data_IF_960839354448
#
_entry.id   IF_960839354448
#
_cell.length_a   1.000
_cell.length_b   1.000
_cell.length_c   1.000
_cell.angle_alpha   90.00
_cell.angle_beta   90.00
_cell.angle_gamma   90.00
#
_symmetry.space_group_name_H-M   'P 1'
#
loop_
_entity.id
_entity.type
_entity.pdbx_description
1 polymer ?
#
# COMPACT_ATOMS: atom_id res chain seq x y z
N UNK A 1 -18.78 -26.91 -17.04
CA UNK A 1 -19.45 -25.44 -17.93
C UNK A 1 -20.23 -24.70 -16.99
N UNK A 2 -19.43 -23.40 -16.66
CA UNK A 2 -19.66 -22.38 -15.88
C UNK A 2 -21.25 -21.85 -15.61
N UNK A 3 -21.93 -21.83 -14.98
CA UNK A 3 -23.16 -20.85 -14.77
C UNK A 3 -22.81 -20.10 -13.61
N UNK A 4 -22.25 -18.99 -13.58
CA UNK A 4 -21.84 -18.48 -11.93
C UNK A 4 -21.84 -16.91 -12.79
N UNK A 5 -22.40 -16.09 -13.19
CA UNK A 5 -22.67 -14.77 -13.22
C UNK A 5 -23.30 -14.29 -12.85
N UNK A 6 -23.45 -12.85 -12.37
CA UNK A 6 -24.48 -11.66 -12.52
C UNK A 6 -25.57 -12.12 -10.94
N UNK A 7 -24.98 -11.21 -9.52
CA UNK A 7 -26.18 -10.14 -9.22
C UNK A 7 -25.65 -10.64 -7.63
N UNK A 8 -24.41 -9.22 -7.46
CA UNK A 8 -25.15 -9.10 -6.11
C UNK A 8 -24.91 -7.45 -5.67
N UNK A 9 -26.38 -6.79 -5.38
CA UNK A 9 -25.82 -5.19 -5.70
C UNK A 9 -27.59 -4.96 -4.78
N UNK A 10 -26.96 -4.12 -3.35
CA UNK A 10 -28.07 -3.43 -2.84
C UNK A 10 -28.17 -4.18 -1.22
N UNK A 11 -28.16 -3.72 -0.22
CA UNK A 11 -28.77 -2.32 0.25
C UNK A 11 -28.45 -2.15 1.58
N UNK A 12 -27.19 -1.01 1.78
CA UNK A 12 -26.91 -0.76 3.51
C UNK A 12 -27.59 0.57 3.54
N UNK A 13 -28.83 0.88 4.19
CA UNK A 13 -29.38 1.94 4.60
C UNK A 13 -28.95 1.96 6.31
N UNK A 14 -28.11 2.69 6.67
CA UNK A 14 -27.76 3.27 7.75
C UNK A 14 -28.63 4.57 8.19
N UNK A 15 -29.91 4.39 8.80
CA UNK A 15 -30.07 5.99 9.54
C UNK A 15 -29.53 6.52 10.96
N UNK A 16 -28.95 7.87 10.80
CA UNK A 16 -28.21 7.92 11.49
C UNK A 16 -29.45 8.97 12.40
N UNK A 17 -29.51 8.61 13.34
CA UNK A 17 -30.43 8.97 14.82
C UNK A 17 -29.30 9.24 15.67
N UNK A 18 -28.82 10.68 15.55
CA UNK A 18 -28.29 10.74 17.06
C UNK A 18 -29.20 11.77 17.60
N UNK A 19 -30.10 11.37 18.48
CA UNK A 19 -31.24 12.19 19.24
C UNK A 19 -29.93 13.28 20.19
N UNK A 20 -30.42 14.64 20.13
CA UNK A 20 -30.00 15.55 21.04
C UNK A 20 -29.35 15.13 22.35
N UNK A 21 -28.27 15.61 22.76
CA UNK A 21 -28.11 15.61 24.68
C UNK A 21 -28.58 16.95 25.09
N UNK A 22 -29.96 16.34 25.52
CA UNK A 22 -29.98 17.60 26.71
C UNK A 22 -29.15 17.83 28.16
N UNK A 23 -28.75 18.65 28.74
CA UNK A 23 -28.39 19.07 29.69
C UNK A 23 -29.50 19.72 30.01
N UNK A 24 -29.91 18.87 31.10
CA UNK A 24 -30.61 19.63 32.10
C UNK A 24 -30.01 19.19 33.93
N UNK A 25 -29.39 20.34 34.54
CA UNK A 25 -29.93 21.10 35.63
C UNK A 25 -29.59 20.03 37.08
N UNK A 26 -28.69 20.39 37.87
CA UNK A 26 -28.80 19.97 39.17
C UNK A 26 -28.45 20.92 39.91
N UNK A 27 -29.42 21.29 40.72
CA UNK A 27 -29.03 22.82 41.51
C UNK A 27 -29.17 21.78 43.00
N UNK A 28 -28.51 23.02 43.72
CA UNK A 28 -28.31 22.67 44.94
C UNK A 28 -28.08 21.40 46.00
N UNK A 29 -26.86 21.17 46.62
CA UNK A 29 -26.80 21.06 48.17
C UNK A 29 -26.20 21.78 48.69
N UNK A 30 -26.30 22.89 49.49
CA UNK A 30 -25.70 23.12 50.39
C UNK A 30 -24.80 22.59 51.64
N UNK A 31 -24.05 23.30 51.76
CA UNK A 31 -22.83 23.05 52.78
C UNK A 31 -21.90 24.86 53.33
N UNK A 32 -22.71 24.93 54.22
CA UNK A 32 -22.31 26.21 54.98
C UNK A 32 -20.72 26.17 55.75
N UNK A 33 -19.74 26.84 55.49
CA UNK A 33 -19.11 27.37 56.69
C UNK A 33 -18.22 28.28 56.32
N UNK A 34 -18.73 29.23 56.00
CA UNK A 34 -17.74 30.74 56.85
C UNK A 34 -16.02 30.86 56.75
N UNK A 35 -15.45 31.36 56.22
CA UNK A 35 -14.49 32.35 57.26
C UNK A 35 -14.54 33.95 55.98
N UNK A 36 -14.79 34.45 56.89
CA UNK A 36 -14.84 36.07 56.63
C UNK A 36 -13.61 36.70 56.13
N UNK A 37 -13.05 37.52 55.04
CA UNK A 37 -12.77 38.92 55.51
C UNK A 37 -12.25 39.67 54.31
N UNK A 38 -13.83 40.73 53.90
CA UNK A 38 -13.49 42.18 54.10
C UNK A 38 -12.43 43.04 53.01
N UNK A 39 -12.40 44.02 52.14
CA UNK A 39 -13.98 44.93 52.04
C UNK A 39 -13.86 45.32 50.12
N UNK A 40 -14.40 46.26 49.73
CA UNK A 40 -14.36 47.45 49.13
C UNK A 40 -14.37 47.35 47.73
N UNK A 41 -15.55 47.60 47.19
CA UNK A 41 -16.33 48.58 45.74
C UNK A 41 -16.21 48.39 44.47
N UNK A 42 -17.55 48.58 43.71
CA UNK A 42 -17.78 49.03 42.89
C UNK A 42 -17.46 50.19 42.20
N UNK A 43 -17.22 49.98 40.46
CA UNK A 43 -17.80 50.96 39.74
C UNK A 43 -17.50 50.91 38.44
N UNK A 44 -18.17 50.59 37.62
CA UNK A 44 -18.36 50.93 36.31
C UNK A 44 -17.88 50.40 35.08
N UNK A 45 -18.74 50.68 34.09
CA UNK A 45 -18.43 49.82 32.42
C UNK A 45 -18.24 49.99 31.37
N UNK A 46 -17.71 49.23 30.50
CA UNK A 46 -17.40 49.26 29.14
C UNK A 46 -17.68 47.61 28.69
N UNK A 47 -18.17 47.29 27.75
CA UNK A 47 -18.54 47.29 26.19
C UNK A 47 -18.23 46.09 26.19
N UNK A 48 -18.95 45.65 25.05
CA UNK A 48 -18.91 44.39 24.23
C UNK A 48 -17.93 44.81 22.89
N UNK A 49 -16.76 43.82 23.02
CA UNK A 49 -15.93 44.01 21.73
C UNK A 49 -15.94 42.49 21.68
N UNK A 50 -16.82 41.85 20.98
CA UNK A 50 -16.62 40.78 20.35
C UNK A 50 -15.67 40.09 19.52
N UNK A 51 -14.77 40.12 19.67
CA UNK A 51 -13.62 39.54 18.89
C UNK A 51 -13.87 37.80 18.77
N UNK A 52 -14.78 37.22 17.29
CA UNK A 52 -15.17 36.05 17.17
C UNK A 52 -13.46 36.13 17.09
N UNK A 53 -12.83 34.86 17.49
CA UNK A 53 -12.06 33.73 17.14
C UNK A 53 -11.87 33.76 15.58
N UNK A 54 -11.03 34.27 14.80
CA UNK A 54 -11.06 33.83 13.32
C UNK A 54 -10.57 31.93 13.79
N UNK A 55 -11.64 31.33 13.25
CA UNK A 55 -11.48 30.03 13.39
C UNK A 55 -10.54 29.78 11.25
N UNK A 56 -9.63 30.01 11.99
CA UNK A 56 -8.22 29.26 11.13
C UNK A 56 -8.57 28.00 10.73
N UNK A 57 -9.23 27.95 9.95
CA UNK A 57 -9.06 26.75 9.30
C UNK A 57 -7.89 26.06 9.09
N UNK A 58 -7.23 25.13 10.05
CA UNK A 58 -6.36 24.70 9.66
C UNK A 58 -6.57 23.69 8.79
N UNK A 59 -5.86 23.80 7.09
CA UNK A 59 -5.76 23.09 6.27
C UNK A 59 -5.26 21.85 6.70
N UNK A 60 -5.87 20.78 6.82
CA UNK A 60 -5.41 19.74 7.49
C UNK A 60 -4.55 19.08 6.12
N UNK A 61 -3.30 19.83 6.68
CA UNK A 61 -2.20 18.83 5.47
C UNK A 61 -1.89 17.22 5.87
N UNK A 62 -2.15 16.50 4.54
CA UNK A 62 -1.79 15.10 5.07
C UNK A 62 -0.58 15.09 5.38
N UNK A 63 -0.67 14.56 6.72
CA UNK A 63 0.96 14.00 7.48
C UNK A 63 2.04 13.44 6.75
N UNK A 64 3.11 13.96 6.63
CA UNK A 64 3.89 13.11 5.67
C UNK A 64 4.46 11.93 6.40
N UNK A 65 4.45 10.98 5.74
CA UNK A 65 5.30 9.77 5.62
C UNK A 65 6.81 9.18 5.79
N UNK A 66 7.50 10.15 4.99
CA UNK A 66 8.95 10.14 4.67
C UNK A 66 9.76 10.14 6.01
N UNK A 67 10.32 8.90 5.75
CA UNK A 67 11.28 8.68 6.51
C UNK A 67 12.29 7.42 6.93
N UNK A 68 12.42 6.79 8.17
CA UNK A 68 13.12 5.64 8.37
C UNK A 68 12.12 5.41 9.58
N UNK A 69 11.48 4.05 9.53
CA UNK A 69 10.53 3.74 10.00
C UNK A 69 10.55 2.32 10.93
N UNK A 70 10.29 1.95 11.85
CA UNK A 70 10.43 0.59 12.32
C UNK A 70 8.65 0.01 12.34
N UNK A 71 8.30 -1.09 11.94
CA UNK A 71 6.93 -1.64 11.90
C UNK A 71 6.90 -2.71 12.58
N UNK A 72 6.10 -2.80 13.74
CA UNK A 72 5.86 -4.11 14.61
C UNK A 72 4.67 -5.34 13.71
N UNK A 73 5.03 -6.26 13.31
CA UNK A 73 3.49 -7.20 12.45
C UNK A 73 3.91 -8.49 13.69
N UNK A 74 3.04 -8.91 13.64
CA UNK A 74 2.59 -10.69 14.11
C UNK A 74 3.92 -11.57 14.13
N UNK A 75 4.95 -11.59 12.15
CA UNK A 75 5.63 -12.43 12.16
C UNK A 75 6.81 -12.02 11.97
N UNK A 76 7.25 -10.43 12.72
CA UNK A 76 8.47 -10.28 13.08
C UNK A 76 8.49 -8.73 13.04
N UNK A 77 9.32 -7.58 13.35
CA UNK A 77 9.74 -6.41 12.77
C UNK A 77 10.09 -6.17 11.53
N UNK A 78 10.01 -5.37 10.55
CA UNK A 78 10.20 -4.83 9.33
C UNK A 78 10.82 -3.02 9.85
N UNK A 79 12.53 -2.99 8.81
CA UNK A 79 12.43 -1.75 9.17
C UNK A 79 12.40 -1.28 7.26
N UNK A 80 12.37 0.09 7.28
CA UNK A 80 11.54 0.68 6.42
C UNK A 80 12.50 1.69 6.23
N UNK A 81 12.51 2.74 4.95
CA UNK A 81 12.52 3.97 4.69
C UNK A 81 11.92 4.10 3.70
N UNK A 82 11.04 5.60 4.13
CA UNK A 82 9.90 5.64 3.11
C UNK A 82 10.67 6.94 2.41
N UNK A 83 10.77 7.22 1.32
CA UNK A 83 10.21 8.22 0.55
C UNK A 83 9.30 9.20 0.23
N UNK A 84 8.65 10.08 0.21
CA UNK A 84 7.29 10.69 -0.65
C UNK A 84 7.11 12.04 -1.53
N UNK A 85 6.93 12.02 -2.52
CA UNK A 85 6.34 12.85 -3.57
C UNK A 85 4.94 13.16 -3.62
N UNK A 86 4.39 14.07 -3.38
CA UNK A 86 3.02 14.62 -3.36
C UNK A 86 2.48 13.24 -2.45
N UNK A 87 1.26 12.38 -2.80
CA UNK A 87 0.46 11.13 -2.30
C UNK A 87 1.37 10.19 -2.20
N UNK A 88 2.42 9.91 -3.46
CA UNK A 88 3.14 8.83 -3.75
C UNK A 88 4.29 9.02 -2.59
N UNK A 89 4.08 7.26 -2.33
CA UNK A 89 5.32 6.56 -1.38
C UNK A 89 6.00 5.88 -2.35
N UNK A 90 7.70 5.96 -1.63
CA UNK A 90 8.13 4.66 -2.21
C UNK A 90 9.96 4.32 -1.51
N UNK A 91 10.22 3.47 -1.66
CA UNK A 91 11.37 3.60 -0.96
C UNK A 91 12.16 1.70 -0.96
N UNK A 92 12.42 1.41 0.45
CA UNK A 92 12.77 -0.16 0.95
C UNK A 92 12.31 -0.67 2.33
N UNK A 93 12.31 -1.74 2.20
CA UNK A 93 12.41 -2.44 3.65
C UNK A 93 13.20 -3.35 3.55
N UNK A 94 13.42 -4.02 4.90
CA UNK A 94 14.14 -5.14 5.20
C UNK A 94 13.37 -5.60 6.41
N UNK A 95 13.70 -7.16 6.61
CA UNK A 95 13.60 -7.51 8.12
C UNK A 95 14.77 -8.53 8.26
N UNK A 96 15.63 -8.38 9.45
CA UNK A 96 16.65 -9.86 10.11
C UNK A 96 16.10 -10.83 10.64
N UNK A 97 14.73 -11.01 10.97
CA UNK A 97 14.19 -12.33 11.41
C UNK A 97 12.82 -12.42 11.11
N UNK A 98 12.52 -13.44 11.44
CA UNK A 98 13.09 -14.77 11.60
C UNK A 98 14.26 -15.45 10.17
N UNK A 99 14.18 -14.72 9.31
CA UNK A 99 15.06 -14.85 8.13
C UNK A 99 15.27 -13.95 7.45
N UNK A 100 16.50 -13.15 7.20
CA UNK A 100 16.28 -12.39 6.71
C UNK A 100 16.13 -11.58 5.33
N UNK A 101 15.09 -10.47 4.65
CA UNK A 101 15.16 -10.54 3.41
C UNK A 101 15.38 -8.78 3.35
N UNK A 102 15.07 -8.82 2.28
CA UNK A 102 15.03 -7.36 1.72
C UNK A 102 13.98 -7.12 0.58
N UNK A 103 13.21 -5.66 0.50
CA UNK A 103 12.51 -5.13 -0.43
C UNK A 103 12.30 -4.16 -0.64
N UNK A 104 10.89 -4.10 -1.71
CA UNK A 104 11.04 -2.63 -2.42
C UNK A 104 9.54 -1.87 -1.52
N UNK A 105 9.70 -0.97 -1.83
CA UNK A 105 8.21 -0.10 -0.77
C UNK A 105 8.02 0.79 -1.98
N UNK A 106 6.62 0.56 -2.47
CA UNK A 106 5.55 1.65 -2.91
C UNK A 106 4.03 1.64 -2.38
N UNK A 107 3.37 3.07 -2.54
CA UNK A 107 2.12 3.04 -2.28
C UNK A 107 1.91 4.37 -2.14
N UNK A 108 0.28 4.79 -1.54
CA UNK A 108 0.25 6.35 -1.72
C UNK A 108 -0.18 6.96 0.35
N UNK A 109 -0.59 7.60 -0.33
CA UNK A 109 -0.60 8.50 0.91
C UNK A 109 -2.20 9.08 0.73
N UNK A 110 -3.08 9.62 1.62
CA UNK A 110 -3.78 10.75 1.58
C UNK A 110 -4.50 11.30 2.67
N UNK A 111 -5.43 12.18 2.89
CA UNK A 111 -6.34 12.32 4.14
C UNK A 111 -6.94 11.82 4.98
N UNK A 112 -7.55 10.32 4.46
CA UNK A 112 -8.33 8.55 4.94
C UNK A 112 -7.31 8.09 5.57
N UNK A 113 -5.93 8.00 4.89
CA UNK A 113 -4.34 7.27 5.44
C UNK A 113 -4.21 6.84 4.61
N UNK A 114 -3.08 5.58 4.96
CA UNK A 114 -2.18 5.41 3.90
C UNK A 114 -2.45 3.89 3.24
N UNK A 115 -1.76 3.42 1.86
CA UNK A 115 -1.46 2.09 1.49
C UNK A 115 -0.18 2.09 1.16
N UNK A 116 0.56 0.99 2.00
CA UNK A 116 1.95 0.43 0.95
C UNK A 116 2.12 -1.01 0.83
N UNK A 117 2.29 -1.15 -0.08
CA UNK A 117 2.88 -2.63 -1.02
C UNK A 117 4.51 -2.89 -0.68
N UNK A 118 4.62 -3.52 0.00
CA UNK A 118 5.96 -4.02 0.25
C UNK A 118 6.21 -5.54 -0.89
N UNK A 119 7.15 -5.68 -1.47
CA UNK A 119 7.54 -6.64 -2.44
C UNK A 119 8.74 -7.13 -2.04
N UNK A 120 8.98 -8.63 -1.24
CA UNK A 120 10.33 -9.26 -1.15
C UNK A 120 10.30 -10.43 -1.72
N UNK A 121 11.90 -11.11 -1.76
CA UNK A 121 12.29 -12.38 -2.09
C UNK A 121 11.97 -13.10 -1.32
N UNK A 122 11.65 -13.87 -0.25
CA UNK A 122 12.05 -14.60 1.13
C UNK A 122 11.93 -16.06 0.54
N UNK A 123 12.82 -16.60 0.77
CA UNK A 123 13.72 -18.17 0.57
C UNK A 123 13.20 -18.56 -1.03
N UNK A 124 13.46 -18.06 -1.83
CA UNK A 124 13.01 -17.63 -3.19
C UNK A 124 11.82 -17.90 -3.18
N UNK A 125 10.58 -17.53 -2.77
CA UNK A 125 9.18 -17.19 -2.68
C UNK A 125 9.01 -15.80 -2.91
N UNK A 126 8.24 -15.20 -4.11
CA UNK A 126 7.86 -13.94 -3.89
C UNK A 126 6.74 -13.85 -3.17
N UNK A 127 7.13 -12.63 -1.93
CA UNK A 127 5.77 -12.34 -1.07
C UNK A 127 5.58 -11.03 -1.14
N UNK A 128 4.09 -10.46 -1.13
CA UNK A 128 3.82 -9.21 -1.41
C UNK A 128 2.83 -8.76 0.11
N UNK A 129 3.20 -8.39 0.64
CA UNK A 129 2.79 -7.71 2.20
C UNK A 129 2.05 -6.60 1.70
N UNK A 130 0.76 -6.08 1.67
CA UNK A 130 0.08 -4.55 1.92
C UNK A 130 -0.34 -4.26 3.37
N UNK A 131 -0.01 -3.16 3.53
CA UNK A 131 -0.04 -2.07 4.60
C UNK A 131 -1.36 -1.33 4.85
N UNK A 132 -2.13 -1.14 5.33
CA UNK A 132 -3.40 -0.11 5.18
C UNK A 132 -3.34 0.50 6.57
N UNK A 133 -3.64 2.01 6.35
CA UNK A 133 -3.55 2.23 7.97
C UNK A 133 -4.10 3.75 7.82
N UNK A 134 -3.24 4.43 9.45
CA UNK A 134 -3.25 6.12 9.69
C UNK A 134 -2.27 5.89 10.68
N UNK A 135 -1.28 7.40 10.06
CA UNK A 135 -0.43 8.11 10.57
C UNK A 135 -0.55 9.19 11.31
N UNK A 136 0.12 9.53 12.74
CA UNK A 136 0.28 10.85 13.13
C UNK A 136 1.88 11.16 12.95
N UNK A 137 2.63 12.07 13.51
CA UNK A 137 4.24 12.43 13.14
C UNK A 137 5.09 11.45 13.22
N UNK A 138 4.68 10.41 14.21
CA UNK A 138 5.83 10.07 15.17
C UNK A 138 5.13 8.16 14.94
N UNK A 139 3.93 7.88 14.66
CA UNK A 139 2.79 6.64 14.83
C UNK A 139 2.42 6.39 13.77
N UNK A 140 2.29 4.90 13.35
CA UNK A 140 1.23 4.56 12.59
C UNK A 140 0.72 3.45 12.98
N UNK A 141 -0.33 2.97 12.34
CA UNK A 141 -1.15 1.29 12.64
C UNK A 141 -2.08 1.20 12.08
N UNK A 142 -2.20 -0.24 12.01
CA UNK A 142 -3.16 -0.33 10.71
C UNK A 142 -3.27 -1.47 10.91
N UNK A 143 -3.78 -2.55 9.36
CA UNK A 143 -3.58 -3.86 8.80
C UNK A 143 -2.78 -4.09 8.44
N UNK A 144 -2.15 -5.51 8.16
CA UNK A 144 -1.26 -5.95 7.59
C UNK A 144 -1.83 -7.44 6.65
N UNK A 145 -1.37 -8.00 5.29
CA UNK A 145 -2.47 -8.51 4.25
C UNK A 145 -0.87 -8.80 3.75
N UNK A 146 -0.39 -9.89 3.67
CA UNK A 146 0.46 -10.98 3.52
C UNK A 146 0.02 -12.05 1.97
N UNK A 147 0.75 -12.11 0.72
CA UNK A 147 0.62 -13.19 0.16
C UNK A 147 1.38 -13.50 -0.65
N UNK A 148 2.05 -14.99 -0.65
CA UNK A 148 2.93 -15.48 -1.50
C UNK A 148 2.72 -15.73 -2.83
N UNK A 149 3.73 -16.24 -3.89
CA UNK A 149 3.46 -17.02 -5.00
C UNK A 149 2.63 -18.16 -5.03
N UNK A 150 2.89 -18.98 -3.76
CA UNK A 150 2.58 -20.43 -3.55
C UNK A 150 0.78 -20.30 -3.42
N UNK A 151 0.59 -19.21 -3.01
CA UNK A 151 -0.93 -18.49 -2.94
C UNK A 151 -1.78 -18.24 -1.25
N UNK A 152 -0.26 -18.68 -0.60
CA UNK A 152 -0.47 -18.95 0.63
C UNK A 152 -1.04 -17.23 1.57
N UNK A 153 -2.15 -16.68 2.21
CA UNK A 153 -2.20 -15.89 2.59
C UNK A 153 -1.91 -15.56 4.22
N UNK A 154 -2.07 -14.34 4.68
CA UNK A 154 -1.92 -13.96 6.05
C UNK A 154 -2.39 -13.08 6.48
N UNK A 155 -3.39 -12.45 7.08
CA UNK A 155 -3.76 -11.48 7.90
C UNK A 155 -3.01 -11.11 9.14
N UNK A 156 -2.97 -9.74 9.91
CA UNK A 156 -2.76 -9.51 11.09
C UNK A 156 -3.25 -7.80 11.03
N UNK A 157 -2.18 -7.00 12.36
CA UNK A 157 -1.99 -5.74 12.65
C UNK A 157 -0.48 -5.21 12.89
N UNK A 158 -0.67 -4.24 12.22
CA UNK A 158 0.68 -3.59 12.42
C UNK A 158 0.66 -2.24 13.03
N UNK A 159 1.68 -1.94 14.00
CA UNK A 159 1.99 -0.72 14.56
C UNK A 159 3.69 -0.50 14.03
N UNK A 160 3.67 0.99 13.91
CA UNK A 160 4.88 1.19 13.18
C UNK A 160 5.45 2.39 14.41
N UNK A 161 6.56 3.09 14.19
CA UNK A 161 7.02 4.01 14.79
C UNK A 161 8.50 4.97 13.55
N UNK A 162 8.44 6.07 13.89
CA UNK A 162 9.13 7.26 13.32
C UNK A 162 10.57 7.17 13.71
N UNK A 163 11.66 6.36 13.53
CA UNK A 163 13.17 6.06 13.79
C UNK A 163 13.56 7.56 13.50
N UNK A 164 13.83 8.15 12.57
CA UNK A 164 14.52 9.68 12.17
C UNK A 164 13.69 9.85 10.71
N UNK A 165 13.35 11.29 10.87
CA UNK A 165 12.71 11.86 9.29
C UNK A 165 14.15 11.72 8.64
N UNK A 166 15.10 11.48 8.69
CA UNK A 166 16.43 11.79 7.70
C UNK A 166 15.85 9.82 6.96
N UNK A 167 16.27 9.74 5.99
CA UNK A 167 16.43 8.42 5.30
C UNK A 167 17.60 8.32 4.36
N UNK A 168 19.00 8.47 5.16
CA UNK A 168 20.37 8.36 4.55
C UNK A 168 20.67 6.83 5.78
N UNK A 169 20.35 6.38 6.79
CA UNK A 169 20.67 5.73 7.34
C UNK A 169 19.92 4.21 7.60
N UNK A 170 19.56 4.24 5.98
CA UNK A 170 18.99 2.56 5.81
C UNK A 170 19.88 1.68 5.22
N UNK A 171 20.00 0.32 6.08
CA UNK A 171 21.19 -0.26 5.27
C UNK A 171 20.05 -2.01 5.13
N UNK A 172 20.53 -2.61 4.12
CA UNK A 172 19.81 -3.44 3.85
C UNK A 172 20.30 -4.67 5.04
N UNK A 173 19.11 -5.69 4.75
CA UNK A 173 19.55 -6.95 6.12
C UNK A 173 20.86 -8.01 4.56
N UNK A 174 21.59 -8.24 5.64
CA UNK A 174 22.25 -9.65 5.04
C UNK A 174 21.87 -10.69 4.76
N UNK A 175 21.18 -10.61 3.01
CA UNK A 175 20.81 -12.04 2.28
C UNK A 175 22.01 -13.03 1.81
N UNK A 176 21.78 -14.04 2.08
CA UNK A 176 22.52 -15.27 1.25
C UNK A 176 22.69 -14.78 -0.21
N UNK A 177 23.42 -14.45 -1.10
CA UNK A 177 23.15 -14.31 -2.53
C UNK A 177 22.86 -15.70 -3.36
N UNK A 178 21.41 -15.55 -4.38
CA UNK A 178 21.30 -16.58 -4.63
C UNK A 178 21.70 -17.16 -5.93
N UNK A 179 22.49 -18.32 -5.44
CA UNK A 179 23.14 -19.24 -6.04
C UNK A 179 22.79 -19.15 -7.69
N UNK A 180 23.72 -19.17 -8.60
CA UNK A 180 23.76 -18.48 -10.14
C UNK A 180 23.30 -20.02 -10.15
N UNK A 181 21.95 -20.58 -11.75
CA UNK A 181 21.86 -21.94 -12.00
C UNK A 181 23.15 -21.99 -12.75
N UNK A 182 24.02 -23.36 -12.09
CA UNK A 182 25.26 -24.02 -13.58
C UNK A 182 24.60 -23.58 -14.68
N UNK A 183 25.78 -23.04 -15.38
CA UNK A 183 25.75 -22.80 -16.41
C UNK A 183 25.78 -24.23 -17.16
N UNK A 184 24.72 -24.72 -17.95
CA UNK A 184 24.84 -25.73 -18.38
C UNK A 184 25.33 -26.14 -19.84
N UNK A 185 26.69 -26.84 -19.07
CA UNK A 185 27.74 -27.01 -20.34
C UNK A 185 27.12 -27.37 -21.93
N UNK A 186 27.32 -26.32 -22.38
CA UNK A 186 27.21 -26.47 -24.03
C UNK A 186 28.33 -27.32 -24.21
N UNK A 187 27.89 -28.06 -24.76
CA UNK A 187 28.49 -30.05 -25.32
C UNK A 187 28.84 -28.98 -26.62
N UNK A 188 30.11 -29.14 -27.07
CA UNK A 188 30.16 -28.55 -28.64
C UNK A 188 29.61 -29.31 -29.29
N UNK A 189 28.94 -28.39 -30.24
CA UNK A 189 28.12 -29.28 -31.22
C UNK A 189 29.47 -30.02 -32.17
N UNK A 190 29.09 -31.14 -32.40
CA UNK A 190 30.22 -31.95 -33.96
C UNK A 190 30.01 -30.90 -35.09
N UNK A 191 30.87 -30.72 -35.50
CA UNK A 191 31.60 -29.97 -36.72
C UNK A 191 31.06 -30.54 -37.82
N UNK A 192 30.20 -30.04 -38.14
CA UNK A 192 29.07 -30.42 -39.57
C UNK A 192 30.07 -30.31 -40.58
N UNK A 193 29.57 -32.18 -40.77
CA UNK A 193 29.50 -32.61 -41.88
C UNK A 193 28.25 -32.28 -43.27
N UNK A 194 28.96 -31.76 -44.30
CA UNK A 194 28.26 -31.24 -45.50
C UNK A 194 26.66 -32.23 -45.90
N UNK A 195 25.65 -30.92 -46.58
CA UNK A 195 24.26 -31.17 -46.23
C UNK A 195 23.85 -32.26 -46.90
N UNK A 196 23.37 -33.30 -46.70
CA UNK A 196 22.21 -34.38 -47.49
C UNK A 196 20.60 -34.19 -46.96
N UNK A 197 20.12 -33.87 -48.26
CA UNK A 197 18.91 -33.76 -48.50
C UNK A 197 17.35 -34.53 -47.84
N UNK A 198 16.78 -33.69 -47.13
CA UNK A 198 15.46 -34.33 -46.98
C UNK A 198 14.67 -35.59 -46.68
N UNK A 199 14.64 -35.81 -45.52
CA UNK A 199 12.87 -36.73 -45.50
C UNK A 199 12.45 -35.80 -44.61
N UNK A 200 11.42 -35.73 -44.91
CA UNK A 200 9.84 -35.30 -43.84
C UNK A 200 10.06 -36.02 -42.57
N UNK A 201 9.58 -35.13 -41.53
CA UNK A 201 9.25 -35.79 -40.14
C UNK A 201 7.99 -34.29 -40.18
N UNK A 202 6.94 -34.74 -39.83
CA UNK A 202 5.94 -33.60 -39.33
C UNK A 202 6.05 -33.21 -38.39
N UNK A 203 6.36 -31.96 -38.08
CA UNK A 203 5.94 -30.97 -36.87
C UNK A 203 4.92 -30.28 -37.09
N UNK A 204 3.76 -29.75 -36.86
CA UNK A 204 2.83 -28.58 -37.11
C UNK A 204 3.89 -27.53 -37.29
N UNK A 205 3.68 -26.27 -38.29
CA UNK A 205 4.47 -25.14 -37.85
C UNK A 205 3.49 -24.05 -36.93
N UNK A 206 4.17 -23.36 -36.59
CA UNK A 206 3.70 -22.47 -35.75
C UNK A 206 3.38 -21.41 -36.70
N UNK A 207 2.20 -20.64 -37.06
CA UNK A 207 1.82 -20.02 -38.38
C UNK A 207 2.44 -18.47 -37.70
N UNK A 208 3.27 -18.04 -38.88
CA UNK A 208 4.42 -16.48 -38.61
C UNK A 208 2.75 -15.70 -39.22
N UNK A 209 2.26 -15.02 -37.93
CA UNK A 209 0.94 -14.21 -38.19
C UNK A 209 1.46 -13.32 -38.97
N UNK A 210 2.76 -12.63 -39.33
CA UNK A 210 3.39 -11.86 -40.37
C UNK A 210 2.84 -12.16 -41.71
N UNK A 211 3.30 -13.40 -42.34
CA UNK A 211 2.94 -13.71 -43.46
C UNK A 211 1.62 -13.90 -43.56
N UNK A 212 1.05 -13.94 -42.81
CA UNK A 212 -0.55 -14.29 -42.94
C UNK A 212 -1.80 -12.82 -43.18
N UNK A 213 -0.82 -11.91 -42.51
CA UNK A 213 -1.33 -10.73 -42.48
C UNK A 213 -0.82 -9.97 -44.57
N UNK A 214 -0.22 -10.70 -44.50
CA UNK A 214 0.18 -9.76 -46.20
C UNK A 214 -0.84 -10.52 -47.74
N UNK A 215 -1.15 -11.80 -46.95
CA UNK A 215 -2.10 -12.62 -47.36
C UNK A 215 -3.55 -12.17 -47.72
N UNK A 216 -4.04 -11.68 -46.43
CA UNK A 216 -5.22 -10.80 -46.60
C UNK A 216 -5.32 -9.75 -46.93
N UNK A 217 -4.18 -8.75 -47.26
CA UNK A 217 -4.36 -7.73 -48.08
C UNK A 217 -4.20 -7.68 -49.32
N UNK A 218 -4.01 -8.60 -49.69
CA UNK A 218 -4.20 -9.29 -51.55
C UNK A 218 -5.00 -9.39 -52.09
N UNK A 219 -6.21 -10.49 -50.84
CA UNK A 219 -7.64 -10.77 -51.54
C UNK A 219 -8.77 -9.74 -51.62
N UNK A 220 -8.44 -8.51 -51.51
CA UNK A 220 -9.52 -7.81 -51.73
C UNK A 220 -9.25 -6.77 -52.82
N UNK A 221 -8.22 -7.33 -53.40
CA UNK A 221 -8.53 -6.61 -54.88
C UNK A 221 -8.59 -7.41 -55.64
N UNK A 222 -9.47 -8.15 -55.91
CA UNK A 222 -9.95 -8.72 -57.12
C UNK A 222 -11.38 -8.48 -57.32
N UNK A 223 -11.72 -7.56 -58.09
CA UNK A 223 -13.38 -7.26 -58.37
C UNK A 223 -14.16 -8.33 -59.06
N UNK A 224 -13.76 -9.36 -59.32
CA UNK A 224 -14.73 -10.09 -60.83
C UNK A 224 -14.57 -11.70 -59.92
N UNK A 225 -15.89 -12.09 -59.04
CA UNK A 225 -16.80 -13.01 -59.92
C UNK A 225 -18.20 -12.88 -59.12
N UNK A 226 -19.24 -13.78 -59.38
CA UNK A 226 -20.36 -13.03 -59.45
C UNK A 226 -21.46 -13.71 -58.41
N UNK A 227 -22.73 -12.88 -58.75
CA UNK A 227 -23.40 -13.14 -57.77
C UNK A 227 -24.31 -14.75 -57.65
#
# INVERSE_FOLDING_TARGET
MNLGRIALSALITITLISGLSMAEDADALVNDSINESINATETGPSEAGEMAPEEETAASSVQSLRGSWILNTDDGQISMVVHQSEDLLYGAANSEAPEPWNGVVTGQASEEGFELQILSLQDGVLVSTIIAGSATADDLSGTVVQSDSLGQVKEGTVNGFLVSPDTSGYEPADVPAAVAPAAAAVTPAPEAATPATNKTGETKPYTDVTALAEQMFTTFKDPSMPI
#
